data_IF_556238189770
#
_entry.id   IF_556238189770
#
_cell.length_a   1.000
_cell.length_b   1.000
_cell.length_c   1.000
_cell.angle_alpha   90.00
_cell.angle_beta   90.00
_cell.angle_gamma   90.00
#
_symmetry.space_group_name_H-M   'P 1'
#
loop_
_entity.id
_entity.type
_entity.pdbx_description
1 polymer ?
#
# COMPACT_ATOMS: atom_id res chain seq x y z
N UNK A 1 -14.02 19.69 1.43
CA UNK A 1 -14.08 18.83 0.30
C UNK A 1 -12.32 19.13 0.12
N UNK A 2 -12.34 17.78 -0.36
CA UNK A 2 -10.48 17.91 -0.87
C UNK A 2 -10.41 18.29 -1.97
N UNK A 3 -9.53 18.84 -2.15
CA UNK A 3 -8.70 19.27 -3.50
C UNK A 3 -8.31 18.56 -4.37
N UNK A 4 -9.19 17.81 -5.33
CA UNK A 4 -9.09 16.68 -6.56
C UNK A 4 -8.61 17.46 -7.64
N UNK A 5 -7.33 17.33 -8.23
CA UNK A 5 -7.03 17.49 -9.37
C UNK A 5 -6.80 16.50 -10.33
N UNK A 6 -6.08 15.57 -10.24
CA UNK A 6 -6.20 14.65 -11.68
C UNK A 6 -5.57 14.91 -12.36
N UNK A 7 -3.95 15.39 -12.56
CA UNK A 7 -3.55 15.89 -13.47
C UNK A 7 -2.99 15.00 -14.15
N UNK A 8 -3.01 13.81 -14.36
CA UNK A 8 -2.54 11.88 -15.30
C UNK A 8 -3.55 11.57 -15.35
N UNK A 9 -3.66 10.90 -16.56
CA UNK A 9 -4.48 10.08 -17.14
C UNK A 9 -4.01 8.47 -16.71
N UNK A 10 -4.39 8.39 -15.30
CA UNK A 10 -4.55 7.32 -14.91
C UNK A 10 -5.60 5.84 -15.69
N UNK A 11 -4.66 4.88 -16.10
CA UNK A 11 -5.52 3.60 -16.70
C UNK A 11 -5.47 2.73 -16.02
N UNK A 12 -6.68 2.08 -15.80
CA UNK A 12 -7.04 0.91 -15.36
C UNK A 12 -6.50 -0.51 -15.61
N UNK A 13 -6.21 -0.74 -15.07
CA UNK A 13 -5.29 -2.44 -15.15
C UNK A 13 -6.07 -3.58 -14.81
N UNK A 14 -6.31 -4.47 -15.39
CA UNK A 14 -7.33 -5.07 -14.31
C UNK A 14 -6.30 -6.49 -13.78
N UNK A 15 -6.70 -7.22 -12.76
CA UNK A 15 -5.79 -8.02 -11.74
C UNK A 15 -6.47 -9.70 -12.19
N UNK A 16 -5.65 -10.11 -12.70
CA UNK A 16 -6.08 -11.71 -12.46
C UNK A 16 -5.26 -12.64 -11.86
N UNK A 17 -5.99 -13.75 -11.33
CA UNK A 17 -5.37 -15.00 -10.83
C UNK A 17 -4.75 -15.99 -11.36
N UNK A 18 -3.44 -16.32 -11.71
CA UNK A 18 -3.48 -17.21 -12.63
C UNK A 18 -2.46 -18.12 -11.50
N UNK A 19 -3.36 -19.47 -11.42
CA UNK A 19 -2.38 -20.63 -10.71
C UNK A 19 -1.50 -19.95 -9.18
N UNK A 20 -2.59 -19.19 -8.66
CA UNK A 20 -2.49 -18.87 -7.28
C UNK A 20 -1.16 -17.87 -7.67
N UNK A 21 -1.06 -17.04 -8.16
CA UNK A 21 -0.26 -15.67 -8.80
C UNK A 21 -0.95 -14.34 -9.21
N UNK A 22 -1.24 -13.56 -8.17
CA UNK A 22 -1.94 -12.70 -8.69
C UNK A 22 -1.06 -11.97 -9.74
N UNK A 23 -1.29 -11.66 -10.70
CA UNK A 23 -0.70 -10.70 -11.98
C UNK A 23 -2.04 -9.29 -12.82
N UNK A 24 -1.56 -8.76 -13.32
CA UNK A 24 -1.49 -7.45 -13.48
C UNK A 24 -1.83 -7.67 -14.86
N UNK A 25 -2.89 -7.67 -15.75
CA UNK A 25 -3.04 -6.71 -17.08
C UNK A 25 -1.62 -5.26 -17.39
N UNK A 26 -0.64 -5.76 -18.14
CA UNK A 26 0.26 -4.93 -18.80
C UNK A 26 0.19 -4.54 -19.73
N UNK A 27 -0.66 -3.22 -19.57
CA UNK A 27 -0.44 -2.37 -21.41
C UNK A 27 0.81 -2.73 -21.98
N UNK A 28 2.00 -2.78 -21.55
CA UNK A 28 3.32 -2.46 -22.27
C UNK A 28 3.88 -4.23 -22.56
N UNK A 29 2.97 -4.91 -22.47
CA UNK A 29 3.46 -6.42 -22.67
C UNK A 29 2.63 -7.25 -22.16
N UNK A 30 3.51 -8.60 -21.24
CA UNK A 30 3.02 -9.18 -20.93
C UNK A 30 2.40 -9.40 -19.59
N UNK A 31 1.86 -9.98 -18.83
CA UNK A 31 1.04 -9.59 -17.39
C UNK A 31 2.21 -10.13 -16.51
N UNK A 32 2.31 -9.05 -15.65
CA UNK A 32 3.29 -8.97 -14.54
C UNK A 32 2.99 -9.10 -12.91
N UNK A 33 3.69 -9.25 -12.19
CA UNK A 33 3.73 -9.42 -10.76
C UNK A 33 3.24 -8.16 -10.16
N UNK A 34 2.25 -8.33 -9.18
CA UNK A 34 2.20 -7.18 -8.15
C UNK A 34 3.00 -7.05 -7.14
N UNK A 35 3.49 -6.03 -6.92
CA UNK A 35 4.66 -6.05 -5.79
C UNK A 35 4.44 -6.07 -4.37
N UNK A 36 3.02 -6.57 -3.85
CA UNK A 36 2.84 -7.28 -2.72
C UNK A 36 2.99 -8.82 -3.36
N UNK A 37 2.99 -9.49 -4.28
CA UNK A 37 3.66 -10.81 -4.55
C UNK A 37 4.93 -10.55 -4.28
N UNK A 38 5.42 -9.82 -5.00
CA UNK A 38 7.01 -10.00 -5.21
C UNK A 38 7.72 -9.85 -3.38
N UNK A 39 6.99 -9.04 -2.66
CA UNK A 39 7.51 -8.95 -1.35
C UNK A 39 7.11 -10.16 -0.35
N UNK A 40 5.82 -10.61 -0.72
CA UNK A 40 5.55 -11.42 0.01
C UNK A 40 6.60 -13.07 -0.63
N UNK A 41 7.06 -13.40 -1.57
CA UNK A 41 7.67 -14.42 -2.18
C UNK A 41 9.14 -14.03 -2.05
N UNK A 42 9.59 -13.13 -1.82
CA UNK A 42 11.11 -12.88 -1.26
C UNK A 42 11.31 -12.63 0.10
N UNK A 43 10.28 -12.42 0.98
CA UNK A 43 10.09 -12.00 1.90
C UNK A 43 11.46 -12.78 3.68
N UNK A 44 11.81 -12.48 3.96
CA UNK A 44 13.15 -12.07 4.87
C UNK A 44 12.88 -13.82 5.86
N UNK A 45 13.20 -14.75 5.43
CA UNK A 45 13.46 -15.97 6.25
C UNK A 45 12.78 -15.59 7.85
N UNK A 46 14.29 -14.75 8.59
CA UNK A 46 13.70 -14.81 9.83
C UNK A 46 12.24 -14.03 9.93
N UNK A 47 11.30 -13.13 9.38
CA UNK A 47 10.15 -12.78 9.14
C UNK A 47 9.33 -14.15 9.11
N UNK A 48 9.31 -14.81 7.86
CA UNK A 48 9.10 -16.04 7.82
C UNK A 48 8.81 -17.03 8.71
N UNK A 49 9.97 -16.94 9.48
CA UNK A 49 9.93 -18.05 10.76
C UNK A 49 9.24 -16.72 11.76
N UNK A 50 8.66 -15.59 12.31
CA UNK A 50 8.56 -15.10 13.09
C UNK A 50 6.43 -15.07 13.17
N UNK A 51 6.51 -15.19 12.14
CA UNK A 51 5.26 -15.60 11.64
C UNK A 51 4.80 -16.90 11.92
N UNK A 52 5.42 -18.18 11.42
CA UNK A 52 5.15 -19.56 12.16
C UNK A 52 5.20 -19.47 13.52
N UNK A 53 6.04 -19.17 13.94
CA UNK A 53 6.30 -19.18 15.76
C UNK A 53 4.89 -18.86 16.13
N UNK A 54 5.07 -17.62 15.33
CA UNK A 54 3.25 -17.10 16.19
C UNK A 54 2.12 -17.74 16.11
N UNK A 55 2.14 -18.08 14.53
CA UNK A 55 0.97 -19.24 14.37
C UNK A 55 0.71 -20.44 15.15
N UNK A 56 2.06 -20.78 15.35
CA UNK A 56 1.88 -22.33 16.21
C UNK A 56 1.92 -21.85 17.52
N UNK A 57 2.04 -20.61 18.13
CA UNK A 57 1.77 -19.98 19.64
C UNK A 57 0.29 -19.56 19.66
N UNK A 58 -0.50 -19.38 19.08
CA UNK A 58 -2.02 -19.37 19.11
C UNK A 58 -2.89 -20.23 18.22
N UNK A 59 -2.14 -21.15 17.60
CA UNK A 59 -2.70 -21.89 17.23
C UNK A 59 -3.48 -21.44 15.24
N UNK A 60 -3.23 -22.83 14.37
CA UNK A 60 -3.71 -22.28 13.07
C UNK A 60 -5.19 -21.83 13.35
N UNK A 61 -6.14 -22.31 13.44
CA UNK A 61 -7.81 -21.70 13.18
C UNK A 61 -7.54 -20.58 13.79
N UNK A 62 -7.75 -19.97 15.08
CA UNK A 62 -7.10 -18.73 15.60
C UNK A 62 -6.43 -17.86 15.15
N UNK A 63 -5.37 -18.30 14.24
CA UNK A 63 -4.41 -17.46 13.78
C UNK A 63 -5.32 -17.18 12.34
N UNK A 64 -5.68 -17.73 11.77
CA UNK A 64 -6.72 -17.76 10.26
C UNK A 64 -7.58 -16.51 10.64
N UNK A 65 -8.38 -17.02 12.07
CA UNK A 65 -9.72 -15.75 12.32
C UNK A 65 -9.12 -14.61 12.18
N UNK A 66 -8.16 -14.28 13.16
CA UNK A 66 -7.15 -13.16 13.34
C UNK A 66 -6.84 -12.31 11.79
N UNK A 67 -5.94 -13.20 11.10
CA UNK A 67 -5.93 -12.67 9.92
C UNK A 67 -7.19 -12.05 8.99
N UNK A 68 -8.32 -13.11 9.11
CA UNK A 68 -9.27 -13.04 8.54
C UNK A 68 -10.32 -11.49 8.55
N UNK A 69 -10.50 -11.44 10.02
CA UNK A 69 -10.72 -9.95 10.89
C UNK A 69 -10.22 -9.17 10.44
N UNK A 70 -8.32 -8.92 10.50
CA UNK A 70 -8.16 -8.13 10.08
C UNK A 70 -8.13 -7.25 8.43
N UNK A 71 -8.16 -8.40 7.54
CA UNK A 71 -8.60 -8.07 6.42
C UNK A 71 -10.00 -7.47 6.27
N UNK A 72 -10.76 -7.90 6.65
CA UNK A 72 -12.51 -7.42 6.63
C UNK A 72 -12.18 -6.06 7.32
N UNK A 73 -11.69 -5.58 8.08
CA UNK A 73 -11.67 -4.40 8.98
C UNK A 73 -10.41 -3.29 8.08
N UNK A 74 -9.58 -4.01 7.97
CA UNK A 74 -8.75 -2.96 6.37
C UNK A 74 -9.68 -2.59 5.00
N UNK A 75 -9.99 -3.89 4.71
CA UNK A 75 -10.88 -3.67 3.33
C UNK A 75 -11.47 -2.17 3.31
N UNK A 76 -13.02 -2.39 4.31
CA UNK A 76 -13.80 -1.94 4.85
C UNK A 76 -13.22 -0.09 5.10
N UNK A 77 -12.22 0.32 5.81
CA UNK A 77 -11.48 0.95 6.15
C UNK A 77 -11.00 1.84 4.91
N UNK A 78 -10.39 0.50 4.37
CA UNK A 78 -10.16 1.29 2.31
C UNK A 78 -11.15 2.31 1.91
N UNK A 79 -12.61 1.20 1.67
CA UNK A 79 -13.34 1.64 0.92
C UNK A 79 -14.00 2.88 1.46
N UNK A 80 -14.00 3.55 3.26
CA UNK A 80 -14.47 4.17 3.58
C UNK A 80 -13.30 5.71 3.35
N UNK A 81 -12.38 5.60 3.34
CA UNK A 81 -11.25 6.40 2.72
C UNK A 81 -11.07 6.45 1.38
N UNK A 82 -11.40 5.59 0.61
CA UNK A 82 -11.43 5.83 -1.10
C UNK A 82 -12.82 6.99 -1.00
N UNK A 83 -14.35 6.62 -1.23
CA UNK A 83 -15.26 7.17 -0.95
C UNK A 83 -14.96 8.37 -0.50
N UNK A 84 -14.23 8.83 0.69
CA UNK A 84 -14.20 10.09 1.33
C UNK A 84 -12.98 10.71 0.57
N UNK A 85 -12.01 10.29 -0.26
CA UNK A 85 -10.69 11.04 -1.25
C UNK A 85 -11.60 11.41 -1.97
N UNK A 86 -13.21 10.79 -2.70
CA UNK A 86 -13.03 10.45 -3.89
C UNK A 86 -14.64 11.78 -3.63
N UNK A 87 -14.63 12.47 -2.63
CA UNK A 87 -15.64 13.29 -2.16
C UNK A 87 -17.38 12.88 -2.38
N UNK A 88 -17.32 11.12 -2.17
CA UNK A 88 -18.54 10.50 -2.69
C UNK A 88 -19.05 10.18 -1.08
N UNK A 89 -20.16 9.41 -1.31
CA UNK A 89 -20.47 8.67 0.00
C UNK A 89 -20.69 7.26 -0.12
N UNK A 90 -20.35 6.72 1.04
CA UNK A 90 -19.46 5.36 1.24
C UNK A 90 -21.17 4.76 1.30
N UNK A 91 -21.38 3.64 0.31
CA UNK A 91 -22.55 3.24 0.64
C UNK A 91 -22.25 1.69 0.91
N UNK A 92 -21.10 1.08 1.45
CA UNK A 92 -20.85 -0.61 1.31
C UNK A 92 -21.76 -0.63 2.85
N UNK A 93 -20.53 -1.86 3.41
CA UNK A 93 -21.30 -2.50 4.97
C UNK A 93 -20.69 -1.92 5.47
N UNK A 94 -21.71 -1.13 6.70
CA UNK A 94 -20.72 -0.24 7.62
C UNK A 94 -20.30 -1.41 8.67
N UNK A 95 -19.01 -1.06 9.23
CA UNK A 95 -18.16 -2.14 10.55
C UNK A 95 -17.87 -0.83 11.43
N UNK A 96 -18.24 -0.59 12.41
CA UNK A 96 -18.47 0.56 13.76
C UNK A 96 -16.81 0.58 13.55
N UNK A 97 -15.46 -0.64 13.97
CA UNK A 97 -14.26 -0.51 13.77
C UNK A 97 -13.65 0.05 12.80
N UNK A 98 -13.97 -0.46 11.58
CA UNK A 98 -13.42 0.29 9.90
C UNK A 98 -13.83 1.75 9.74
N UNK A 99 -15.10 2.07 10.27
CA UNK A 99 -15.44 3.82 10.77
C UNK A 99 -14.95 4.84 11.22
N UNK A 100 -14.49 3.75 13.03
CA UNK A 100 -13.81 4.68 13.77
C UNK A 100 -12.38 5.08 13.41
N UNK A 101 -11.50 4.04 13.01
CA UNK A 101 -10.38 4.03 12.33
C UNK A 101 -10.10 4.88 11.34
N UNK A 102 -10.85 4.53 10.35
CA UNK A 102 -10.85 5.83 8.79
C UNK A 102 -11.46 7.22 9.71
N UNK A 103 -11.85 7.23 10.33
CA UNK A 103 -12.34 8.55 11.24
C UNK A 103 -11.01 9.22 11.44
N UNK A 104 -10.43 8.55 12.39
CA UNK A 104 -8.67 8.82 13.06
C UNK A 104 -8.34 9.13 11.78
N UNK A 105 -7.64 7.98 11.19
CA UNK A 105 -6.84 8.76 9.58
C UNK A 105 -7.58 9.81 8.84
N UNK A 106 -8.66 10.05 8.53
CA UNK A 106 -9.03 11.85 8.02
C UNK A 106 -8.68 12.39 8.69
N UNK A 107 -9.07 12.50 10.12
CA UNK A 107 -9.14 13.79 11.13
C UNK A 107 -7.37 13.94 11.30
N UNK A 108 -6.39 13.02 10.95
CA UNK A 108 -4.95 13.54 10.99
C UNK A 108 -4.59 13.89 9.44
N UNK A 109 -5.24 13.69 8.52
CA UNK A 109 -4.36 13.56 6.83
C UNK A 109 -5.41 15.04 6.19
N UNK A 110 -6.21 15.07 6.52
CA UNK A 110 -6.97 16.36 6.32
C UNK A 110 -6.49 17.49 5.69
N UNK A 111 -6.23 17.97 7.20
CA UNK A 111 -4.98 19.46 7.61
C UNK A 111 -4.17 19.23 6.83
N UNK A 112 -3.28 17.92 6.49
CA UNK A 112 -2.04 18.17 5.83
C UNK A 112 -2.09 18.07 4.11
N UNK A 113 -3.24 16.95 3.92
CA UNK A 113 -3.29 16.71 2.09
C UNK A 113 -3.89 18.15 1.12
N UNK A 114 -2.98 18.46 0.37
CA UNK A 114 -2.87 19.84 -0.41
C UNK A 114 -3.84 19.19 -1.67
N UNK A 115 -3.20 18.12 -2.07
CA UNK A 115 -4.18 17.92 -3.72
C UNK A 115 -3.86 16.67 -3.37
N UNK A 116 -5.15 16.45 -4.33
CA UNK A 116 -5.46 14.88 -4.83
C UNK A 116 -5.13 14.24 -6.24
N UNK A 117 -4.51 13.45 -6.57
CA UNK A 117 -3.95 13.35 -8.29
C UNK A 117 -5.30 12.27 -7.97
N UNK A 118 -5.00 11.37 -7.32
CA UNK A 118 -5.84 9.74 -7.55
C UNK A 118 -6.11 8.96 -6.15
N UNK A 119 -6.90 7.97 -6.36
CA UNK A 119 -7.05 7.54 -5.32
C UNK A 119 -7.23 5.64 -5.80
N UNK A 120 -7.00 4.41 -5.38
CA UNK A 120 -6.42 3.67 -5.82
C UNK A 120 -6.05 3.48 -7.04
N UNK A 121 -4.96 4.15 -7.78
CA UNK A 121 -4.35 4.10 -8.86
C UNK A 121 -3.55 3.02 -8.99
N UNK A 122 -4.00 2.33 -9.87
CA UNK A 122 -3.08 1.20 -11.39
C UNK A 122 -1.63 1.98 -11.82
N UNK A 123 -0.23 0.67 -10.82
CA UNK A 123 0.56 1.66 -11.48
C UNK A 123 1.56 0.36 -11.53
N UNK A 124 2.05 0.45 -12.93
CA UNK A 124 2.66 -0.21 -14.01
C UNK A 124 3.95 0.16 -13.83
N UNK A 125 5.33 -0.41 -13.38
CA UNK A 125 6.46 -0.70 -13.93
C UNK A 125 7.02 -1.42 -15.37
N UNK A 126 6.76 -0.80 -16.68
CA UNK A 126 6.93 -1.50 -17.63
C UNK A 126 8.13 -2.82 -17.77
N UNK A 127 7.08 -4.44 -17.91
CA UNK A 127 7.57 -5.26 -17.53
C UNK A 127 8.05 -5.75 -16.60
N UNK A 128 7.86 -5.02 -15.61
CA UNK A 128 8.36 -5.78 -13.99
C UNK A 128 7.67 -6.23 -13.35
N UNK A 129 6.52 -5.16 -12.82
CA UNK A 129 5.92 -4.92 -11.73
C UNK A 129 4.35 -4.30 -11.85
N UNK A 130 3.25 -4.60 -11.18
CA UNK A 130 2.40 -3.49 -10.88
C UNK A 130 1.86 -3.63 -9.74
N UNK A 131 0.70 -2.89 -9.63
CA UNK A 131 0.15 -2.51 -8.15
C UNK A 131 -0.95 -1.81 -8.10
N UNK A 132 -1.76 -1.24 -7.16
CA UNK A 132 -2.50 -0.44 -6.92
C UNK A 132 -2.08 0.72 -5.78
N UNK A 133 -1.91 1.37 -6.04
CA UNK A 133 -2.04 2.52 -4.69
C UNK A 133 -2.98 3.21 -4.35
N UNK A 134 -2.97 3.53 -2.95
CA UNK A 134 -4.12 3.72 -2.16
C UNK A 134 -4.35 5.47 -2.44
N UNK A 135 -3.46 6.47 -2.37
CA UNK A 135 -3.32 7.48 -2.54
C UNK A 135 -1.94 8.11 -3.08
N UNK A 136 -2.52 9.27 -4.24
CA UNK A 136 -1.55 10.38 -4.89
C UNK A 136 -1.86 11.66 -4.37
N UNK A 137 -0.48 12.18 -4.74
CA UNK A 137 -1.22 13.43 -4.22
C UNK A 137 0.29 14.62 -3.78
N UNK A 138 -0.31 15.79 -3.34
CA UNK A 138 0.74 16.66 -2.40
C UNK A 138 0.02 16.51 -0.86
N UNK A 139 1.06 15.81 -0.36
CA UNK A 139 0.99 15.74 1.24
C UNK A 139 2.27 16.78 1.33
N UNK A 140 2.02 17.49 2.82
CA UNK A 140 2.68 18.75 3.28
C UNK A 140 3.47 19.19 2.43
N UNK A 141 2.95 19.68 1.32
CA UNK A 141 3.12 20.56 0.04
C UNK A 141 4.38 19.85 -0.94
N UNK A 142 4.16 18.46 -0.51
CA UNK A 142 5.45 17.52 -1.38
C UNK A 142 4.28 16.37 -2.45
N UNK A 143 4.86 15.90 -3.35
CA UNK A 143 4.86 15.46 -4.21
C UNK A 143 4.61 13.80 -3.11
N UNK A 144 4.06 13.23 -2.96
CA UNK A 144 3.98 11.93 -2.54
C UNK A 144 3.17 10.60 -2.48
N UNK A 145 3.56 9.29 -2.47
CA UNK A 145 2.71 7.80 -2.63
C UNK A 145 2.05 8.03 -1.17
N UNK A 146 1.05 7.87 -0.75
CA UNK A 146 0.27 7.48 0.36
C UNK A 146 -0.33 5.87 0.51
N UNK A 147 -0.25 5.73 1.77
CA UNK A 147 -0.70 4.33 1.46
C UNK A 147 -1.46 4.03 3.38
N UNK A 148 -2.75 3.49 3.47
CA UNK A 148 -3.41 3.27 4.20
C UNK A 148 -3.35 1.96 5.17
N UNK A 149 -2.77 1.97 6.25
CA UNK A 149 -2.37 1.13 7.15
C UNK A 149 -3.60 0.22 8.26
N UNK A 150 -4.26 -0.49 8.45
CA UNK A 150 -5.15 -1.13 9.50
C UNK A 150 -3.44 -2.00 10.02
N UNK A 151 -4.09 -1.99 11.63
CA UNK A 151 -3.49 -3.02 12.29
C UNK A 151 -4.03 -2.88 13.48
N UNK A 152 -3.74 -4.59 14.21
CA UNK A 152 -4.25 -4.73 15.54
C UNK A 152 -3.31 -4.05 16.75
N UNK A 153 -2.45 -3.55 16.33
CA UNK A 153 -1.69 -2.60 17.51
C UNK A 153 -0.77 -1.81 16.87
N UNK A 154 0.22 -0.62 17.54
CA UNK A 154 0.88 0.10 17.09
C UNK A 154 2.20 -0.97 16.57
N UNK A 155 2.59 -0.43 15.48
CA UNK A 155 4.15 -0.90 15.10
C UNK A 155 5.20 0.45 15.12
N UNK A 156 6.42 -0.13 15.41
CA UNK A 156 7.51 0.16 15.13
C UNK A 156 7.72 0.18 13.74
N UNK A 157 8.66 0.75 13.34
CA UNK A 157 9.12 1.34 12.18
C UNK A 157 10.06 0.34 11.62
N UNK A 158 11.24 -0.20 11.98
CA UNK A 158 12.36 -1.44 11.55
C UNK A 158 10.56 -2.63 11.16
N UNK A 159 9.22 -2.61 11.68
CA UNK A 159 8.72 -3.92 11.27
C UNK A 159 7.86 -3.72 9.94
N UNK A 160 7.94 -2.94 9.51
CA UNK A 160 7.19 -1.95 8.37
C UNK A 160 8.08 -1.66 6.61
N UNK A 161 8.91 -2.27 7.30
CA UNK A 161 10.00 -1.74 5.84
C UNK A 161 8.80 -2.35 4.52
N UNK A 162 8.88 -3.55 4.78
CA UNK A 162 8.16 -3.83 3.46
C UNK A 162 7.11 -2.72 3.03
N UNK A 163 6.14 -1.88 3.58
CA UNK A 163 5.61 -0.67 3.50
C UNK A 163 6.40 0.49 2.56
N UNK A 164 7.86 1.02 2.80
CA UNK A 164 8.46 1.86 2.02
C UNK A 164 8.90 1.05 1.13
N UNK A 165 9.40 -0.21 1.16
CA UNK A 165 9.13 -0.60 -0.37
C UNK A 165 8.23 -0.46 -1.47
N UNK A 166 7.05 -1.17 -0.54
CA UNK A 166 5.66 -1.12 -1.67
C UNK A 166 6.08 0.51 -1.82
N UNK A 167 6.02 1.75 -0.89
CA UNK A 167 5.61 2.82 -1.69
C UNK A 167 6.78 3.62 -2.66
N UNK A 168 7.88 2.51 -2.37
CA UNK A 168 9.16 3.32 -3.28
C UNK A 168 8.64 2.27 -4.75
N UNK A 169 8.41 1.33 -4.88
CA UNK A 169 7.80 0.58 -6.29
C UNK A 169 7.07 1.84 -6.69
N UNK A 170 5.72 1.76 -6.05
CA UNK A 170 5.12 2.69 -6.39
C UNK A 170 5.43 4.48 -7.29
N UNK A 171 5.86 4.76 -6.33
CA UNK A 171 6.87 6.14 -7.01
C UNK A 171 8.17 5.89 -8.15
N UNK A 172 8.63 5.07 -7.99
CA UNK A 172 9.41 4.52 -9.22
C UNK A 172 8.43 4.30 -10.43
N UNK A 173 7.37 3.53 -10.01
CA UNK A 173 6.39 3.09 -11.12
C UNK A 173 5.84 4.36 -12.12
N UNK A 174 5.10 5.47 -11.07
CA UNK A 174 4.65 6.84 -11.62
C UNK A 174 5.27 7.71 -12.36
N UNK A 175 6.65 8.01 -11.35
CA UNK A 175 8.10 8.09 -12.05
C UNK A 175 8.30 7.82 -13.59
N UNK A 176 7.80 6.45 -13.96
CA UNK A 176 8.18 6.02 -15.05
C UNK A 176 7.40 6.41 -16.19
N UNK A 177 6.00 6.35 -16.00
CA UNK A 177 4.81 6.47 -16.72
C UNK A 177 4.83 7.96 -16.73
N UNK A 178 4.84 8.73 -16.11
CA UNK A 178 4.33 10.07 -15.62
C UNK A 178 5.41 11.30 -15.56
N UNK A 179 6.94 10.91 -16.31
CA UNK A 179 8.10 11.64 -16.14
C UNK A 179 8.13 12.54 -14.85
N UNK A 180 7.30 11.73 -13.57
CA UNK A 180 7.78 12.88 -12.71
C UNK A 180 9.27 12.36 -11.51
N UNK A 181 8.75 13.14 -10.57
CA UNK A 181 9.95 13.02 -9.21
C UNK A 181 9.23 12.89 -7.81
N UNK A 182 8.94 11.77 -7.47
CA UNK A 182 8.23 11.52 -6.49
C UNK A 182 9.41 10.75 -5.75
N UNK A 183 9.96 11.37 -4.35
CA UNK A 183 10.67 10.59 -3.67
C UNK A 183 10.15 10.59 -2.30
N UNK A 184 8.39 10.92 -1.69
CA UNK A 184 8.16 10.81 -0.91
C UNK A 184 7.37 10.26 -0.09
N UNK A 185 6.85 9.91 0.64
CA UNK A 185 6.38 8.46 1.09
C UNK A 185 5.74 8.58 2.44
N UNK A 186 4.11 8.20 2.46
CA UNK A 186 3.58 8.40 3.41
C UNK A 186 2.68 7.05 4.05
N UNK A 187 2.95 6.73 5.27
CA UNK A 187 2.14 5.71 5.30
C UNK A 187 1.10 5.66 6.65
N UNK A 188 0.10 6.03 6.54
CA UNK A 188 -0.93 6.18 7.24
C UNK A 188 -1.45 5.13 8.29
N UNK A 189 -1.14 4.92 9.30
CA UNK A 189 -1.28 3.50 9.64
C UNK A 189 -2.31 4.00 11.24
N UNK A 190 -3.74 3.10 11.11
CA UNK A 190 -4.58 2.89 12.75
C UNK A 190 -4.30 2.11 13.09
N UNK A 191 -4.33 1.99 14.84
CA UNK A 191 -4.81 0.35 14.84
C UNK A 191 -6.20 0.39 15.61
N UNK A 192 -6.65 -0.87 15.83
CA UNK A 192 -7.86 -1.10 16.52
C UNK A 192 -8.55 0.05 17.30
N UNK A 193 -7.87 0.21 18.28
CA UNK A 193 -7.55 1.11 19.68
C UNK A 193 -7.94 2.48 18.88
N UNK A 194 -7.76 2.82 17.52
CA UNK A 194 -7.63 4.35 17.19
C UNK A 194 -6.53 5.03 17.00
N UNK A 195 -5.32 4.10 17.69
CA UNK A 195 -3.53 4.80 17.61
C UNK A 195 -3.73 5.00 16.76
N UNK A 196 -3.20 6.44 16.49
CA UNK A 196 -2.52 6.62 14.77
C UNK A 196 -1.46 6.97 15.07
N UNK A 197 -0.31 6.39 13.89
CA UNK A 197 0.86 6.46 13.44
C UNK A 197 0.99 7.23 11.97
N UNK A 198 2.35 8.02 11.87
CA UNK A 198 2.62 8.31 10.34
C UNK A 198 4.11 7.84 10.31
N UNK A 199 4.19 7.56 9.43
CA UNK A 199 5.67 6.98 8.97
C UNK A 199 5.82 7.66 7.72
N UNK A 200 6.85 8.13 7.81
CA UNK A 200 7.14 9.20 6.57
C UNK A 200 8.87 8.93 6.22
N UNK A 201 8.67 8.83 4.83
CA UNK A 201 10.09 8.52 3.54
C UNK A 201 10.30 10.13 3.03
N UNK A 202 11.43 10.58 2.98
CA UNK A 202 11.64 11.74 3.12
C UNK A 202 12.83 11.66 1.07
N UNK A 203 12.87 12.53 0.82
CA UNK A 203 14.03 12.34 -0.37
C UNK A 203 15.63 11.89 0.14
N UNK A 204 15.83 12.38 1.32
CA UNK A 204 17.13 11.65 1.78
C UNK A 204 17.32 10.38 1.92
N UNK A 205 16.48 9.58 2.11
CA UNK A 205 15.77 8.43 2.82
C UNK A 205 15.31 7.62 1.39
N UNK A 206 15.06 7.96 0.92
CA UNK A 206 13.69 7.50 -0.33
C UNK A 206 14.76 6.81 -1.18
N UNK A 207 15.74 6.75 -1.62
CA UNK A 207 17.22 6.07 -2.02
C UNK A 207 17.42 4.43 -1.50
N UNK A 208 17.63 4.60 -0.22
CA UNK A 208 17.48 3.34 0.59
C UNK A 208 16.57 2.60 0.46
N UNK A 209 15.19 2.74 0.63
CA UNK A 209 14.24 1.94 -0.10
C UNK A 209 13.90 1.72 -1.80
N UNK A 210 14.68 2.54 -2.78
CA UNK A 210 14.56 2.35 -3.80
C UNK A 210 15.93 0.68 -3.99
N UNK A 211 16.82 0.95 -3.22
CA UNK A 211 17.75 0.05 -3.69
C UNK A 211 17.12 -1.05 -2.76
N UNK A 212 16.52 -1.33 -1.89
CA UNK A 212 15.86 -2.22 -1.31
C UNK A 212 15.00 -2.61 -1.76
N UNK A 213 14.12 -2.11 -2.13
CA UNK A 213 13.45 -2.82 -3.83
C UNK A 213 13.90 -3.21 -4.39
N UNK A 214 15.20 -2.87 -5.19
CA UNK A 214 15.69 -3.39 -6.63
C UNK A 214 16.07 -4.69 -5.89
N UNK A 215 17.45 -4.96 -4.87
CA UNK A 215 17.25 -5.96 -4.72
C UNK A 215 15.91 -7.63 -4.08
N UNK A 216 15.06 -6.79 -4.14
CA UNK A 216 14.27 -7.50 -4.07
C UNK A 216 13.27 -8.67 -4.93
N UNK A 217 13.26 -7.10 -5.96
CA UNK A 217 12.44 -7.54 -7.17
C UNK A 217 13.86 -8.67 -8.15
N UNK A 218 15.14 -7.87 -8.15
CA UNK A 218 16.08 -9.05 -8.59
C UNK A 218 15.95 -10.52 -7.89
N UNK A 219 15.53 -10.44 -6.59
CA UNK A 219 15.59 -11.36 -5.81
C UNK A 219 14.41 -12.59 -6.67
N UNK A 220 13.34 -11.74 -6.89
CA UNK A 220 12.25 -12.11 -7.36
C UNK A 220 12.37 -13.47 -9.11
N UNK A 221 13.27 -12.64 -9.56
CA UNK A 221 13.28 -13.13 -10.99
C UNK A 221 14.16 -13.80 -10.60
N UNK A 222 15.53 -13.67 -9.90
CA UNK A 222 16.34 -15.09 -10.04
C UNK A 222 16.29 -16.15 -9.25
N UNK A 223 14.73 -16.63 -8.64
CA UNK A 223 14.25 -17.59 -8.28
C UNK A 223 13.17 -17.96 -9.27
N UNK A 224 12.67 -17.61 -9.70
CA UNK A 224 12.02 -17.83 -10.72
C UNK A 224 12.31 -18.16 -12.22
N UNK A 225 13.94 -18.03 -12.41
CA UNK A 225 14.51 -18.20 -14.05
C UNK A 225 14.92 -20.05 -13.61
#
# INVERSE_FOLDING_TARGET
MLNITSPYPYQEFKRRSVNGKRLYENPFGDPVPSVTTILDKTKPKEKREALNRWKKRVGEKEAQKIVTEAANVGSIMHEILESWVKNSEYNGKMLLQAKLMADTVKKNIEPHLNEVWGSEVNLCYPQLYAGTADLLGVWKGKPTIMDFKQTNKPKKREWIEDYFMQGAAYALAHNELYETKIENIAIFMCSRNCDWQLFEVEVDEFKQWEDSWAKRLQEFYNVNE
#
